data_IF_593081510593
#
_entry.id   IF_593081510593
#
_cell.length_a   1.000
_cell.length_b   1.000
_cell.length_c   1.000
_cell.angle_alpha   90.00
_cell.angle_beta   90.00
_cell.angle_gamma   90.00
#
_symmetry.space_group_name_H-M   'P 1'
#
loop_
_entity.id
_entity.type
_entity.pdbx_description
1 polymer ?
#
# COMPACT_ATOMS: atom_id res chain seq x y z
N UNK A 1 17.41 -13.42 -4.99
CA UNK A 1 17.44 -12.38 -5.38
C UNK A 1 16.56 -11.21 -4.94
N UNK A 2 17.18 -10.62 -3.18
CA UNK A 2 16.58 -9.51 -2.42
C UNK A 2 16.50 -8.54 -3.11
N UNK A 3 15.20 -8.31 -3.45
CA UNK A 3 14.42 -7.05 -4.09
C UNK A 3 13.67 -6.49 -3.05
N UNK A 4 14.48 -5.69 -2.07
CA UNK A 4 13.77 -4.45 -1.37
C UNK A 4 12.82 -3.77 -2.39
N UNK A 5 11.26 -4.13 -1.49
CA UNK A 5 10.24 -2.52 -2.08
C UNK A 5 10.39 -1.67 -1.20
N UNK A 6 10.60 -0.46 -1.74
CA UNK A 6 10.64 0.55 -1.26
C UNK A 6 9.28 1.21 -1.12
N UNK A 7 8.88 1.83 0.02
CA UNK A 7 7.64 2.80 -0.27
C UNK A 7 7.67 3.70 0.32
N UNK A 8 7.06 5.43 0.10
CA UNK A 8 6.73 6.46 0.56
C UNK A 8 5.64 7.15 0.62
N UNK A 9 4.78 7.54 1.56
CA UNK A 9 3.53 8.09 1.94
C UNK A 9 3.50 9.25 2.07
N UNK A 10 2.38 10.09 1.92
CA UNK A 10 2.74 11.74 2.05
C UNK A 10 1.23 11.96 2.22
N UNK A 11 0.51 12.81 3.40
CA UNK A 11 -1.06 12.74 3.49
C UNK A 11 -1.78 11.34 4.05
N UNK A 12 -1.17 10.11 4.21
CA UNK A 12 -1.55 8.70 3.81
C UNK A 12 -2.69 8.25 2.65
N UNK A 13 -2.57 9.34 1.87
CA UNK A 13 -3.31 9.33 0.55
C UNK A 13 -2.86 8.91 -0.48
N UNK A 14 -1.40 8.93 -0.66
CA UNK A 14 -0.54 8.51 -1.57
C UNK A 14 0.25 7.74 -1.49
N UNK A 15 0.76 6.53 -1.97
CA UNK A 15 1.54 5.49 -2.10
C UNK A 15 1.93 5.45 -3.31
N UNK A 16 4.37 5.61 -3.24
CA UNK A 16 4.74 5.40 -4.01
C UNK A 16 6.20 3.86 -4.11
N UNK A 17 5.90 3.55 -4.82
CA UNK A 17 6.56 1.81 -4.34
C UNK A 17 7.39 2.04 -5.56
N UNK A 18 8.86 1.58 -4.74
CA UNK A 18 10.09 1.49 -6.02
C UNK A 18 10.48 0.08 -6.37
N UNK A 19 11.37 -0.35 -6.77
CA UNK A 19 11.82 -1.58 -7.03
C UNK A 19 12.91 -1.37 -7.96
N UNK A 20 13.61 -2.55 -8.47
CA UNK A 20 14.84 -2.92 -9.34
C UNK A 20 14.45 -4.33 -9.75
N UNK A 21 13.91 -3.99 -11.36
CA UNK A 21 13.37 -5.44 -11.93
C UNK A 21 14.64 -5.86 -12.55
N UNK A 22 15.95 -5.64 -12.54
CA UNK A 22 17.33 -6.13 -13.10
C UNK A 22 17.87 -5.55 -13.93
N UNK A 23 17.35 -4.45 -14.85
CA UNK A 23 17.71 -3.49 -15.63
C UNK A 23 17.53 -1.75 -15.41
N UNK A 24 16.30 -1.71 -14.23
CA UNK A 24 16.27 -0.17 -14.31
C UNK A 24 15.27 -0.41 -12.94
N UNK A 25 15.24 1.04 -12.36
CA UNK A 25 14.05 1.02 -11.37
C UNK A 25 12.88 1.70 -11.34
N UNK A 26 11.83 0.65 -11.00
CA UNK A 26 10.48 0.92 -11.70
C UNK A 26 9.92 1.92 -10.07
N UNK A 27 8.89 2.36 -10.62
CA UNK A 27 7.71 3.21 -10.13
C UNK A 27 6.51 3.11 -10.24
N UNK A 28 5.77 2.50 -9.25
CA UNK A 28 4.66 2.74 -8.89
C UNK A 28 4.07 3.63 -8.31
N UNK A 29 2.95 4.41 -8.75
CA UNK A 29 2.15 4.99 -7.97
C UNK A 29 0.85 5.10 -7.65
N UNK A 30 -0.19 5.72 -6.74
CA UNK A 30 -1.27 5.12 -6.35
C UNK A 30 -2.17 6.37 -5.30
N UNK A 31 -2.63 7.28 -5.81
CA UNK A 31 -3.36 8.06 -4.87
C UNK A 31 -5.03 7.47 -4.93
N UNK A 32 -5.70 7.06 -3.57
CA UNK A 32 -7.09 6.99 -2.74
C UNK A 32 -7.81 8.18 -3.28
N UNK A 33 -8.56 8.15 -4.05
CA UNK A 33 -9.70 9.55 -3.66
C UNK A 33 -10.42 9.61 -2.77
N UNK A 34 -10.75 8.74 -1.87
CA UNK A 34 -11.36 8.73 -0.05
C UNK A 34 -10.29 7.78 0.50
N UNK A 35 -10.63 8.12 1.58
CA UNK A 35 -9.87 7.09 2.99
C UNK A 35 -8.22 7.50 2.95
N UNK A 36 -7.36 6.32 3.42
CA UNK A 36 -6.05 6.08 4.17
C UNK A 36 -5.60 5.34 3.39
N UNK A 37 -4.12 4.82 3.14
CA UNK A 37 -3.49 3.72 3.05
C UNK A 37 -2.86 3.76 4.79
N UNK A 38 -3.39 2.26 5.43
CA UNK A 38 -2.75 1.72 6.79
C UNK A 38 -1.97 0.39 6.41
N UNK A 39 -0.36 1.46 6.52
CA UNK A 39 0.88 0.60 6.75
C UNK A 39 1.35 -0.04 7.64
N UNK A 40 1.55 -1.50 7.59
CA UNK A 40 2.31 -1.83 8.98
C UNK A 40 3.39 -1.25 9.28
N UNK A 41 3.28 -1.29 10.30
CA UNK A 41 4.71 -0.75 11.25
C UNK A 41 5.36 -1.90 10.56
N UNK A 42 6.80 -1.91 10.50
CA UNK A 42 7.80 -2.73 9.94
C UNK A 42 8.79 -2.72 11.50
N UNK A 43 8.47 -4.08 12.05
CA UNK A 43 9.43 -4.22 13.30
C UNK A 43 11.02 -4.17 12.88
N UNK A 44 11.28 -4.31 11.90
CA UNK A 44 12.84 -4.70 11.88
C UNK A 44 13.09 -3.89 9.83
N UNK A 45 12.36 -2.51 9.81
CA UNK A 45 12.12 -2.17 8.60
C UNK A 45 11.71 -2.51 7.31
N UNK A 46 11.48 -3.68 7.54
CA UNK A 46 11.16 -4.39 6.19
C UNK A 46 9.85 -5.08 6.67
N UNK A 47 8.66 -5.55 5.87
CA UNK A 47 7.35 -6.47 5.97
C UNK A 47 7.27 -7.67 4.83
N UNK A 48 6.89 -8.36 4.94
CA UNK A 48 6.94 -9.26 3.97
C UNK A 48 4.97 -9.35 4.16
N UNK A 49 4.51 -9.34 2.68
CA UNK A 49 3.17 -9.05 2.54
C UNK A 49 2.87 -10.00 1.23
N UNK A 50 1.83 -11.02 1.07
CA UNK A 50 1.49 -11.63 -0.22
C UNK A 50 0.86 -10.42 -1.13
N UNK A 51 0.13 -11.55 -1.95
CA UNK A 51 -0.13 -10.56 -3.37
C UNK A 51 -1.24 -10.38 -2.86
N UNK A 52 -2.50 -10.50 -2.45
CA UNK A 52 -3.55 -10.70 -1.78
C UNK A 52 -3.60 -9.70 -0.62
N UNK A 53 -2.47 -9.37 0.18
CA UNK A 53 -2.22 -8.15 1.53
C UNK A 53 -2.29 -7.44 0.33
N UNK A 54 -1.20 -7.21 0.12
CA UNK A 54 -0.96 -6.19 -1.01
C UNK A 54 -2.43 -5.32 -2.21
N UNK A 55 -3.08 -5.89 -2.63
CA UNK A 55 -4.68 -5.87 -3.24
C UNK A 55 -5.45 -5.06 -1.48
N UNK A 56 -5.67 -5.50 -0.49
CA UNK A 56 -5.88 -4.51 0.21
C UNK A 56 -5.42 -3.20 0.36
N UNK A 57 -4.59 -3.33 1.03
CA UNK A 57 -3.40 -2.07 1.28
C UNK A 57 -3.68 -0.81 0.16
N UNK A 58 -3.83 -1.55 -1.28
CA UNK A 58 -3.81 -0.61 -2.79
C UNK A 58 -5.52 -0.16 -2.64
N UNK A 59 -6.09 -1.24 -2.02
CA UNK A 59 -7.70 -0.41 -1.91
C UNK A 59 -7.72 0.49 -0.46
N UNK A 60 -7.04 0.54 0.19
CA UNK A 60 -7.23 1.26 1.57
C UNK A 60 -7.81 0.95 2.18
N UNK A 61 -8.31 -0.80 1.95
CA UNK A 61 -8.81 -1.60 3.31
C UNK A 61 -7.64 -1.89 4.30
N UNK A 62 -7.98 -2.31 5.91
CA UNK A 62 -6.85 -2.87 6.57
C UNK A 62 -7.07 -4.35 6.42
N UNK A 63 -5.95 -4.85 6.20
CA UNK A 63 -5.51 -5.82 5.95
C UNK A 63 -5.61 -7.00 7.38
N UNK A 64 -5.06 -6.11 8.49
CA UNK A 64 -5.06 -6.85 9.69
C UNK A 64 -6.63 -6.92 10.24
N UNK A 65 -8.07 -6.26 9.54
CA UNK A 65 -9.07 -6.29 10.30
C UNK A 65 -10.01 -5.33 8.69
N UNK A 66 -10.40 -6.55 7.69
CA UNK A 66 -10.66 -6.15 6.57
C UNK A 66 -11.82 -5.43 6.27
N UNK A 67 -11.63 -3.67 6.62
CA UNK A 67 -12.40 -2.64 6.70
C UNK A 67 -12.03 -1.72 5.63
N UNK A 68 -12.98 -1.28 4.78
CA UNK A 68 -12.51 -0.15 4.23
C UNK A 68 -12.13 0.92 5.08
N UNK A 69 -11.29 1.99 4.85
CA UNK A 69 -10.90 3.19 5.94
C UNK A 69 -11.43 4.24 5.49
N UNK A 70 -12.74 4.20 4.34
CA UNK A 70 -13.95 5.24 4.27
C UNK A 70 -14.95 4.53 4.05
N UNK A 71 -16.28 5.05 4.67
CA UNK A 71 -17.31 4.24 4.65
C UNK A 71 -18.05 5.06 3.21
N UNK A 72 -18.73 4.83 2.31
CA UNK A 72 -19.76 5.07 1.34
C UNK A 72 -20.87 5.99 2.60
N UNK A 73 -21.64 6.94 2.21
CA UNK A 73 -22.73 7.96 3.12
C UNK A 73 -23.88 7.14 2.48
N UNK A 74 -24.02 6.22 1.31
CA UNK A 74 -24.91 5.60 0.85
C UNK A 74 -24.90 4.78 -0.36
N UNK A 75 -25.10 3.37 -0.37
CA UNK A 75 -25.72 3.07 -2.06
C UNK A 75 -26.62 3.41 -2.30
N UNK A 76 -26.39 4.22 -3.40
CA UNK A 76 -27.52 4.59 -4.40
C UNK A 76 -28.52 3.86 -4.75
#
# INVERSE_FOLDING_TARGET
MKGGMHYVTRFGDLVKIIWYDGQGSCLFMKRLERGRFIWPTPADGAVSISVGQMGYLLEGIDWRNPQKTWRPEAAG
#
